data_IF_100734575949
#
_entry.id   IF_100734575949
#
_cell.length_a   1.000
_cell.length_b   1.000
_cell.length_c   1.000
_cell.angle_alpha   90.00
_cell.angle_beta   90.00
_cell.angle_gamma   90.00
#
_symmetry.space_group_name_H-M   'P 1'
#
loop_
_entity.id
_entity.type
_entity.pdbx_description
1 polymer ?
#
# COMPACT_ATOMS: atom_id res chain seq x y z
N UNK A 1 16.53 -33.85 9.09
CA UNK A 1 16.71 -32.70 9.13
C UNK A 1 17.49 -32.18 10.26
N UNK A 2 18.96 -31.84 9.97
CA UNK A 2 19.89 -31.20 10.68
C UNK A 2 19.94 -30.08 11.98
N UNK A 3 19.08 -30.52 12.71
CA UNK A 3 18.87 -29.28 13.70
C UNK A 3 20.18 -28.29 13.69
N UNK A 4 21.53 -28.62 13.68
CA UNK A 4 22.34 -28.15 13.70
C UNK A 4 22.73 -26.81 13.01
N UNK A 5 22.19 -27.37 11.60
CA UNK A 5 22.45 -26.20 10.14
C UNK A 5 21.11 -25.39 10.22
N UNK A 6 19.94 -25.72 11.32
CA UNK A 6 19.06 -24.56 11.38
C UNK A 6 19.82 -23.87 12.46
N UNK A 7 19.84 -24.06 13.10
CA UNK A 7 20.75 -22.90 14.51
C UNK A 7 22.08 -22.51 14.00
N UNK A 8 23.04 -22.86 12.68
CA UNK A 8 23.46 -22.32 12.34
C UNK A 8 22.95 -21.19 11.54
N UNK A 9 22.37 -21.54 10.41
CA UNK A 9 22.04 -20.74 9.66
C UNK A 9 21.05 -19.36 10.77
N UNK A 10 20.68 -19.62 11.24
CA UNK A 10 19.39 -18.59 12.29
C UNK A 10 21.18 -17.48 12.93
N UNK A 11 21.85 -18.32 13.66
CA UNK A 11 23.00 -17.44 14.47
C UNK A 11 23.43 -16.37 13.56
N UNK A 12 23.87 -16.77 12.03
CA UNK A 12 24.67 -16.47 11.10
C UNK A 12 23.42 -14.81 10.35
N UNK A 13 22.22 -15.60 10.20
CA UNK A 13 21.24 -14.29 9.95
C UNK A 13 20.95 -13.87 10.97
N UNK A 14 20.97 -13.79 12.30
CA UNK A 14 21.00 -12.64 13.36
C UNK A 14 22.31 -11.70 13.19
N UNK A 15 23.26 -12.22 13.54
CA UNK A 15 24.42 -11.52 13.70
C UNK A 15 24.47 -10.71 12.18
N UNK A 16 24.46 -11.30 11.17
CA UNK A 16 24.73 -10.13 9.79
C UNK A 16 23.27 -8.73 9.43
N UNK A 17 22.15 -9.25 10.16
CA UNK A 17 20.95 -8.70 10.55
C UNK A 17 21.49 -7.10 11.21
N UNK A 18 21.97 -7.65 12.63
CA UNK A 18 22.44 -6.62 13.48
C UNK A 18 23.56 -6.03 13.12
N UNK A 19 24.82 -6.43 12.64
CA UNK A 19 26.06 -5.37 11.46
C UNK A 19 25.03 -4.37 10.82
N UNK A 20 24.54 -5.23 9.69
CA UNK A 20 24.00 -3.90 9.08
C UNK A 20 22.77 -3.28 9.48
N UNK A 21 22.35 -3.34 10.39
CA UNK A 21 21.55 -2.58 10.96
C UNK A 21 22.27 -1.76 12.11
N UNK A 22 23.41 -2.15 12.39
CA UNK A 22 24.39 -0.97 13.09
C UNK A 22 25.18 -0.05 12.11
N UNK A 23 25.63 -1.25 10.90
CA UNK A 23 26.42 -0.42 9.49
C UNK A 23 25.54 0.83 9.31
N UNK A 24 24.15 0.84 9.16
CA UNK A 24 23.00 1.39 8.23
C UNK A 24 22.69 2.76 9.61
N UNK A 25 22.74 2.11 10.62
CA UNK A 25 21.71 3.24 11.87
C UNK A 25 22.56 4.75 12.00
N UNK A 26 23.97 4.75 11.81
CA UNK A 26 24.72 6.21 11.70
C UNK A 26 24.34 6.91 10.97
N UNK A 27 22.89 6.76 10.16
CA UNK A 27 22.35 7.30 9.37
C UNK A 27 20.82 7.47 9.64
N UNK A 28 20.52 7.50 11.17
CA UNK A 28 19.31 7.99 11.32
C UNK A 28 19.66 8.67 12.65
N UNK A 29 19.97 9.71 13.07
CA UNK A 29 19.95 10.45 14.34
C UNK A 29 18.32 9.90 14.86
N UNK A 30 17.74 9.98 15.84
CA UNK A 30 16.38 9.79 16.31
C UNK A 30 15.83 10.75 15.69
N UNK A 31 15.24 10.99 14.78
CA UNK A 31 14.30 11.83 14.49
C UNK A 31 13.07 12.24 15.62
N UNK A 32 13.67 13.17 16.61
CA UNK A 32 12.75 13.93 17.09
C UNK A 32 11.50 13.89 16.29
N UNK A 33 9.93 13.14 17.26
CA UNK A 33 8.59 13.15 16.50
C UNK A 33 8.58 14.61 16.40
N UNK A 34 9.51 15.45 15.27
CA UNK A 34 9.06 16.66 14.92
C UNK A 34 7.12 17.06 14.82
N UNK A 35 5.99 17.46 15.61
CA UNK A 35 4.62 17.02 15.11
C UNK A 35 5.12 17.55 13.38
N UNK A 36 4.79 16.25 12.67
CA UNK A 36 4.31 16.39 11.39
C UNK A 36 3.59 18.00 10.58
N UNK A 37 4.14 19.08 10.98
CA UNK A 37 3.67 21.17 10.55
C UNK A 37 2.89 20.16 9.59
N UNK A 38 1.47 19.90 10.15
CA UNK A 38 0.54 19.86 8.88
C UNK A 38 0.70 21.10 7.56
N UNK A 39 0.85 20.48 6.96
CA UNK A 39 0.82 21.77 5.27
C UNK A 39 0.00 22.47 5.84
N UNK A 40 -0.23 23.60 5.84
CA UNK A 40 -1.35 24.78 6.29
C UNK A 40 -1.78 24.73 4.20
N UNK A 41 -2.19 24.38 3.68
CA UNK A 41 -2.59 24.18 2.47
C UNK A 41 -3.53 25.20 2.66
N UNK A 42 -3.17 26.03 1.35
CA UNK A 42 -3.71 27.43 1.14
C UNK A 42 -5.04 27.18 1.32
N UNK A 43 -6.22 28.09 2.29
CA UNK A 43 -7.10 28.57 1.93
C UNK A 43 -7.94 27.85 0.84
N UNK A 44 -8.80 27.21 0.45
CA UNK A 44 -9.55 27.02 0.01
C UNK A 44 -9.62 28.17 -1.23
N UNK A 45 -9.57 28.40 -2.82
CA UNK A 45 -10.04 29.50 -3.28
C UNK A 45 -11.40 29.73 -3.72
N UNK A 46 -12.38 28.42 -3.31
CA UNK A 46 -13.87 28.25 -3.57
C UNK A 46 -14.43 28.53 -1.82
N UNK A 47 -15.38 29.03 -2.14
CA UNK A 47 -16.13 29.18 -0.55
C UNK A 47 -16.35 27.85 -0.50
N UNK A 48 -17.19 27.09 1.11
CA UNK A 48 -17.50 25.56 1.17
C UNK A 48 -18.74 25.26 0.38
N UNK A 49 -19.54 26.41 0.79
CA UNK A 49 -21.06 26.30 -0.02
C UNK A 49 -21.46 26.15 -1.70
N UNK A 50 -20.22 26.45 -2.13
CA UNK A 50 -20.02 26.17 -3.38
C UNK A 50 -19.48 24.81 -3.87
N UNK A 51 -18.16 24.19 -2.86
CA UNK A 51 -18.10 23.12 -2.90
C UNK A 51 -19.12 22.29 -2.71
N UNK A 52 -20.39 22.41 -1.67
CA UNK A 52 -20.89 20.96 -1.33
C UNK A 52 -22.13 21.02 -2.78
N UNK A 53 -22.26 22.58 -3.27
CA UNK A 53 -23.32 22.52 -4.66
C UNK A 53 -22.40 21.92 -5.51
N UNK A 54 -20.99 22.40 -5.72
CA UNK A 54 -19.91 21.18 -6.39
C UNK A 54 -19.76 19.71 -6.56
N UNK A 55 -20.44 19.31 -5.35
CA UNK A 55 -20.34 18.09 -5.29
C UNK A 55 -21.32 17.24 -5.68
N UNK A 56 -22.67 17.51 -6.07
CA UNK A 56 -23.30 16.88 -6.43
C UNK A 56 -23.24 16.37 -8.38
N UNK A 57 -22.44 17.55 -8.51
CA UNK A 57 -22.28 17.39 -10.14
C UNK A 57 -20.88 16.57 -10.82
N UNK A 58 -20.54 16.03 -11.59
CA UNK A 58 -19.36 15.46 -11.84
C UNK A 58 -18.72 16.92 -12.88
N UNK A 59 -17.27 17.33 -12.35
CA UNK A 59 -17.10 17.97 -13.28
C UNK A 59 -16.72 18.23 -15.08
N UNK A 60 -17.24 16.96 -15.21
CA UNK A 60 -16.80 17.06 -16.68
C UNK A 60 -18.79 17.52 -16.88
N UNK A 61 -19.75 17.00 -16.10
CA UNK A 61 -20.90 17.65 -16.57
C UNK A 61 -21.08 18.89 -16.40
N UNK A 62 -20.48 19.67 -15.38
CA UNK A 62 -20.07 21.00 -15.42
C UNK A 62 -19.64 21.76 -16.28
N UNK A 63 -18.68 20.97 -17.26
CA UNK A 63 -18.31 21.77 -18.65
C UNK A 63 -19.02 21.42 -19.97
N UNK A 64 -20.53 21.06 -19.68
CA UNK A 64 -21.38 20.97 -20.85
C UNK A 64 -21.44 19.52 -21.65
N UNK A 65 -20.48 18.71 -21.07
CA UNK A 65 -20.27 17.42 -21.72
C UNK A 65 -21.22 16.59 -21.23
N UNK A 66 -21.76 16.10 -22.58
CA UNK A 66 -22.75 14.85 -22.55
C UNK A 66 -21.93 13.66 -21.80
N UNK A 67 -22.20 12.70 -20.69
CA UNK A 67 -21.31 11.59 -19.96
C UNK A 67 -21.89 10.29 -20.88
N UNK A 68 -22.87 10.22 -21.31
CA UNK A 68 -23.56 9.42 -22.20
C UNK A 68 -22.33 9.16 -23.21
N UNK A 69 -22.15 10.21 -23.80
CA UNK A 69 -21.39 10.29 -25.30
C UNK A 69 -19.70 10.26 -25.03
N UNK A 70 -19.63 11.12 -23.60
CA UNK A 70 -17.96 10.61 -23.09
C UNK A 70 -17.57 9.06 -22.74
N UNK A 71 -18.42 8.60 -22.04
CA UNK A 71 -18.44 7.01 -21.47
C UNK A 71 -18.14 6.12 -22.85
N UNK A 72 -19.08 5.98 -23.72
CA UNK A 72 -18.53 5.54 -25.14
C UNK A 72 -17.81 5.52 -26.43
N UNK A 73 -17.43 7.12 -25.59
CA UNK A 73 -16.07 7.56 -26.81
C UNK A 73 -14.61 6.75 -25.79
N UNK A 74 -14.56 6.95 -23.98
CA UNK A 74 -13.52 6.79 -23.81
C UNK A 74 -13.36 5.41 -22.94
N UNK A 75 -14.73 4.39 -22.69
CA UNK A 75 -14.33 3.23 -22.62
C UNK A 75 -14.66 2.39 -23.16
N UNK A 76 -14.19 0.91 -22.93
CA UNK A 76 -13.77 -0.23 -24.20
C UNK A 76 -13.65 -1.24 -23.18
N UNK A 77 -15.19 -2.21 -23.09
CA UNK A 77 -15.22 -3.43 -22.55
C UNK A 77 -13.59 -3.76 -22.54
N UNK A 78 -12.69 -4.04 -21.63
CA UNK A 78 -11.96 -4.85 -21.44
C UNK A 78 -12.55 -6.19 -21.21
N UNK A 79 -12.58 -7.50 -21.83
CA UNK A 79 -12.76 -8.94 -21.52
C UNK A 79 -11.20 -9.21 -20.56
N UNK A 80 -11.83 -9.15 -19.37
CA UNK A 80 -10.36 -9.60 -18.25
C UNK A 80 -10.26 -11.05 -18.44
N UNK A 81 -9.10 -11.13 -19.31
CA UNK A 81 -8.47 -12.86 -18.91
C UNK A 81 -9.11 -12.91 -18.02
N UNK A 82 -9.76 -14.41 -17.50
CA UNK A 82 -9.95 -14.83 -16.47
C UNK A 82 -8.56 -15.36 -15.71
N UNK A 83 -8.49 -14.49 -14.72
CA UNK A 83 -7.60 -14.54 -13.29
C UNK A 83 -7.27 -16.30 -13.16
N UNK A 84 -6.19 -16.59 -13.41
CA UNK A 84 -6.25 -18.09 -12.97
C UNK A 84 -6.49 -17.66 -11.73
N UNK A 85 -7.13 -18.96 -11.16
CA UNK A 85 -6.85 -18.93 -9.48
C UNK A 85 -5.81 -19.38 -8.82
N UNK A 86 -4.86 -18.82 -7.91
CA UNK A 86 -3.87 -19.06 -7.12
C UNK A 86 -3.89 -20.18 -6.55
N UNK A 87 -3.60 -21.28 -6.77
CA UNK A 87 -3.31 -22.87 -5.82
C UNK A 87 -2.91 -22.38 -4.57
N UNK A 88 -3.46 -22.38 -3.27
CA UNK A 88 -3.29 -22.43 -2.15
C UNK A 88 -2.48 -23.23 -2.07
N UNK A 89 -0.94 -23.08 -1.24
CA UNK A 89 -0.24 -24.15 -0.67
C UNK A 89 -1.37 -25.35 0.13
N UNK A 90 -0.80 -26.19 0.36
CA UNK A 90 -1.21 -26.91 1.37
C UNK A 90 -0.58 -27.09 1.86
N UNK A 91 -1.12 -26.63 3.54
CA UNK A 91 -0.77 -25.90 4.86
C UNK A 91 -0.51 -27.89 5.22
N UNK A 92 0.86 -27.72 5.01
CA UNK A 92 0.97 -29.41 5.81
C UNK A 92 0.91 -28.83 7.06
N UNK A 93 -0.33 -29.56 8.06
CA UNK A 93 -0.57 -30.00 8.95
C UNK A 93 0.67 -30.33 10.23
N UNK A 94 1.00 -29.29 10.93
CA UNK A 94 2.18 -29.76 12.03
C UNK A 94 1.29 -30.40 13.25
N UNK A 95 1.55 -31.68 12.87
CA UNK A 95 0.71 -32.90 14.09
C UNK A 95 1.80 -32.34 14.90
N UNK A 96 0.50 -31.75 15.92
CA UNK A 96 1.21 -31.54 17.69
C UNK A 96 1.61 -32.69 18.19
N UNK A 97 3.08 -32.96 18.36
CA UNK A 97 3.56 -33.94 19.37
C UNK A 97 3.27 -33.69 20.77
N UNK A 98 2.33 -34.64 21.05
CA UNK A 98 2.34 -34.44 22.93
C UNK A 98 3.41 -34.57 23.43
N UNK A 99 4.16 -33.58 24.31
CA UNK A 99 4.75 -34.30 25.66
C UNK A 99 3.74 -33.49 26.75
#
# INVERSE_FOLDING_TARGET
MSKLAYGFGFALGTLTRQFLYAVKKTSSAPTAIHPKAVPLLPPPCVPDRLVREMDHLPALARKGVDLNHWYAANTRVVEKPARRSRKKPIARSLTSATC
#
